data_IF_756209048267
#
_entry.id   IF_756209048267
#
_cell.length_a   1.000
_cell.length_b   1.000
_cell.length_c   1.000
_cell.angle_alpha   90.00
_cell.angle_beta   90.00
_cell.angle_gamma   90.00
#
_symmetry.space_group_name_H-M   'P 1'
#
loop_
_entity.id
_entity.type
_entity.pdbx_description
1 polymer ?
#
# COMPACT_ATOMS: atom_id res chain seq x y z
N UNK A 1 -2.20 -57.35 -37.18
CA UNK A 1 -0.68 -56.34 -36.82
C UNK A 1 -1.02 -55.04 -37.80
N UNK A 2 -2.17 -54.19 -37.06
CA UNK A 2 -2.36 -53.74 -35.59
C UNK A 2 -1.25 -52.72 -35.20
N UNK A 3 -0.93 -51.58 -35.95
CA UNK A 3 -0.27 -50.53 -34.87
C UNK A 3 -1.26 -49.41 -35.16
N UNK A 4 -1.63 -48.84 -34.09
CA UNK A 4 -2.59 -47.99 -34.34
C UNK A 4 -2.13 -46.09 -34.32
N UNK A 5 -2.15 -45.27 -35.65
CA UNK A 5 -2.24 -43.92 -34.99
C UNK A 5 -2.99 -43.38 -34.30
N UNK A 6 -3.09 -43.37 -32.83
CA UNK A 6 -3.66 -42.24 -32.00
C UNK A 6 -3.90 -40.85 -32.70
N UNK A 7 -4.89 -40.26 -32.83
CA UNK A 7 -5.22 -38.95 -32.79
C UNK A 7 -5.26 -38.30 -31.28
N UNK A 8 -4.78 -37.44 -31.58
CA UNK A 8 -4.03 -36.79 -30.24
C UNK A 8 -4.35 -35.23 -30.72
N UNK A 9 -5.41 -34.30 -30.89
CA UNK A 9 -5.39 -33.03 -31.19
C UNK A 9 -4.21 -32.54 -31.20
N UNK A 10 -3.69 -32.06 -32.16
CA UNK A 10 -2.60 -30.71 -32.01
C UNK A 10 -3.52 -29.12 -32.18
N UNK A 11 -4.17 -29.29 -30.19
CA UNK A 11 -4.14 -27.90 -29.66
C UNK A 11 -3.11 -27.07 -30.29
N UNK A 12 -3.60 -25.97 -30.99
CA UNK A 12 -2.54 -24.83 -31.00
C UNK A 12 -2.04 -24.20 -30.03
N UNK A 13 -0.74 -24.49 -30.32
CA UNK A 13 0.20 -23.72 -29.62
C UNK A 13 0.59 -21.87 -29.86
N UNK A 14 -0.34 -21.31 -29.61
CA UNK A 14 -0.40 -19.87 -29.68
C UNK A 14 0.72 -19.28 -29.41
N UNK A 15 1.74 -19.02 -30.55
CA UNK A 15 3.11 -18.68 -30.70
C UNK A 15 2.83 -16.82 -30.28
N UNK A 16 2.60 -16.61 -29.05
CA UNK A 16 2.66 -15.12 -28.67
C UNK A 16 3.70 -14.57 -28.64
N UNK A 17 4.21 -13.81 -29.98
CA UNK A 17 6.04 -13.18 -30.30
C UNK A 17 6.04 -11.63 -28.95
N UNK A 18 5.77 -11.79 -27.98
CA UNK A 18 5.89 -10.45 -27.11
C UNK A 18 7.07 -10.82 -26.23
N UNK A 19 8.15 -9.46 -26.11
CA UNK A 19 9.57 -9.63 -25.80
C UNK A 19 9.71 -8.59 -24.56
N UNK A 20 10.13 -9.48 -23.36
CA UNK A 20 10.23 -8.60 -22.37
C UNK A 20 11.03 -7.29 -22.06
N UNK A 21 10.22 -6.03 -21.72
CA UNK A 21 10.86 -4.83 -21.86
C UNK A 21 12.28 -4.78 -20.94
N UNK A 22 12.21 -5.71 -19.76
CA UNK A 22 13.48 -5.23 -19.18
C UNK A 22 14.89 -6.31 -19.28
N UNK A 23 14.70 -7.82 -20.05
CA UNK A 23 15.71 -8.81 -20.44
C UNK A 23 15.55 -8.90 -21.71
N UNK A 24 14.64 -8.06 -22.69
CA UNK A 24 14.53 -8.39 -23.91
C UNK A 24 14.25 -9.84 -24.39
N UNK A 25 14.06 -10.86 -23.67
CA UNK A 25 13.70 -12.53 -24.19
C UNK A 25 12.37 -12.63 -24.53
N UNK A 26 11.93 -13.66 -25.13
CA UNK A 26 10.21 -13.83 -25.66
C UNK A 26 9.66 -14.05 -24.24
N UNK A 27 8.15 -13.70 -24.09
CA UNK A 27 7.42 -14.25 -23.05
C UNK A 27 6.45 -15.60 -23.55
N UNK A 28 6.46 -16.46 -22.50
CA UNK A 28 6.03 -17.62 -22.70
C UNK A 28 5.05 -17.91 -21.92
N UNK A 29 3.68 -17.92 -22.48
CA UNK A 29 2.23 -18.34 -21.69
C UNK A 29 2.23 -20.00 -21.11
N UNK A 30 1.87 -19.77 -20.10
CA UNK A 30 1.83 -21.11 -19.33
C UNK A 30 0.26 -21.92 -19.77
N UNK A 31 -0.14 -22.72 -19.42
CA UNK A 31 -1.32 -24.10 -19.30
C UNK A 31 -2.71 -23.14 -18.87
N UNK A 32 -2.71 -22.03 -18.21
CA UNK A 32 -2.98 -21.07 -17.52
C UNK A 32 -3.58 -19.85 -18.35
N UNK A 33 -2.60 -19.94 -19.37
CA UNK A 33 -2.70 -18.47 -20.24
C UNK A 33 -1.71 -17.25 -19.93
N UNK A 34 -1.18 -17.66 -18.53
CA UNK A 34 -0.28 -16.41 -18.08
C UNK A 34 0.82 -16.47 -18.51
N UNK A 35 1.42 -15.58 -19.07
CA UNK A 35 2.86 -14.79 -20.04
C UNK A 35 3.34 -14.79 -18.71
N UNK A 36 5.16 -15.50 -18.78
CA UNK A 36 5.98 -15.53 -17.65
C UNK A 36 6.95 -15.18 -18.32
N UNK A 37 7.86 -14.38 -17.86
CA UNK A 37 9.25 -13.83 -17.89
C UNK A 37 10.44 -14.77 -17.48
N UNK A 38 11.52 -15.29 -17.92
CA UNK A 38 12.10 -16.42 -17.31
C UNK A 38 12.86 -15.49 -15.97
N UNK A 39 12.87 -14.05 -16.03
CA UNK A 39 13.68 -12.61 -15.44
C UNK A 39 12.97 -13.02 -14.18
N UNK A 40 12.07 -13.57 -13.78
CA UNK A 40 11.08 -13.45 -12.44
C UNK A 40 10.01 -12.35 -12.76
N UNK A 41 9.99 -11.75 -14.22
CA UNK A 41 9.45 -10.24 -14.11
C UNK A 41 8.08 -10.61 -14.69
N UNK A 42 6.94 -10.45 -14.15
CA UNK A 42 5.89 -10.85 -14.77
C UNK A 42 4.73 -11.64 -15.29
N UNK A 43 3.88 -12.45 -14.40
CA UNK A 43 2.84 -13.10 -15.00
C UNK A 43 1.95 -11.80 -15.62
N UNK A 44 1.91 -12.06 -16.86
CA UNK A 44 0.96 -11.13 -18.19
C UNK A 44 -0.56 -12.01 -17.86
N UNK A 45 -1.48 -11.22 -18.14
CA UNK A 45 -2.84 -12.66 -18.66
C UNK A 45 -3.05 -12.38 -20.20
N UNK A 46 -2.29 -13.35 -21.02
CA UNK A 46 -2.56 -13.07 -22.30
C UNK A 46 -4.07 -13.14 -22.52
N UNK A 47 -4.74 -11.97 -23.17
CA UNK A 47 -6.12 -12.52 -23.86
C UNK A 47 -6.17 -11.77 -25.33
N UNK A 48 -6.77 -12.48 -25.74
CA UNK A 48 -6.87 -12.19 -27.71
C UNK A 48 -7.75 -10.85 -28.13
N UNK A 49 -7.76 -10.01 -27.66
CA UNK A 49 -9.27 -8.89 -28.52
C UNK A 49 -8.47 -7.80 -28.35
N UNK A 50 -7.30 -7.89 -28.49
CA UNK A 50 -6.18 -6.22 -28.21
C UNK A 50 -6.56 -5.67 -29.45
N UNK A 51 -5.96 -6.04 -30.71
CA UNK A 51 -6.35 -6.10 -32.11
C UNK A 51 -7.48 -4.63 -32.32
N UNK A 52 -8.92 -5.15 -31.93
CA UNK A 52 -9.81 -4.07 -32.14
C UNK A 52 -9.84 -2.92 -31.21
N UNK A 53 -9.13 -2.62 -30.42
CA UNK A 53 -9.01 -1.34 -29.63
C UNK A 53 -8.15 -0.28 -30.73
N UNK A 54 -8.95 1.37 -30.05
CA UNK A 54 -8.27 2.36 -31.23
C UNK A 54 -6.73 2.26 -30.58
N UNK A 55 -6.22 2.35 -31.95
CA UNK A 55 -4.71 3.18 -32.03
C UNK A 55 -4.17 4.33 -31.53
N UNK A 56 -5.15 4.93 -30.58
CA UNK A 56 -4.89 6.65 -29.75
C UNK A 56 -5.07 6.63 -28.24
N UNK A 57 -3.41 6.47 -28.04
CA UNK A 57 -3.35 6.84 -26.38
C UNK A 57 -4.59 7.67 -26.08
N UNK A 58 -5.10 8.81 -26.01
CA UNK A 58 -6.03 9.53 -25.41
C UNK A 58 -7.30 8.69 -25.63
N UNK A 59 -7.79 8.16 -26.69
CA UNK A 59 -9.22 7.45 -26.88
C UNK A 59 -8.57 6.41 -25.66
N UNK A 60 -8.01 4.84 -25.77
CA UNK A 60 -7.79 4.50 -25.18
C UNK A 60 -7.80 4.71 -23.38
N UNK A 61 -7.42 6.30 -23.12
CA UNK A 61 -7.35 6.17 -21.97
C UNK A 61 -8.71 6.69 -21.26
N UNK A 62 -9.48 7.22 -22.41
CA UNK A 62 -10.79 7.22 -21.70
C UNK A 62 -11.93 5.99 -21.73
N UNK A 63 -11.68 5.28 -22.74
CA UNK A 63 -12.30 3.70 -22.59
C UNK A 63 -11.42 3.56 -21.10
N UNK A 64 -10.43 3.49 -20.73
CA UNK A 64 -9.39 2.68 -19.49
C UNK A 64 -10.36 3.43 -17.79
N UNK A 65 -10.79 4.49 -18.24
CA UNK A 65 -11.36 5.47 -16.88
C UNK A 65 -12.75 5.06 -16.69
N UNK A 66 -13.58 4.26 -18.01
CA UNK A 66 -14.97 3.58 -18.05
C UNK A 66 -14.25 2.39 -17.50
N UNK A 67 -13.24 1.79 -18.03
CA UNK A 67 -13.58 0.13 -17.72
C UNK A 67 -13.11 0.05 -15.81
N UNK A 68 -12.15 1.48 -15.12
CA UNK A 68 -12.11 1.42 -13.61
C UNK A 68 -13.20 1.21 -13.09
N UNK A 69 -14.28 2.47 -13.53
CA UNK A 69 -15.33 2.74 -13.02
C UNK A 69 -15.94 1.44 -13.26
N UNK A 70 -16.69 0.48 -14.45
CA UNK A 70 -17.37 -0.74 -14.52
C UNK A 70 -16.30 -2.11 -13.75
N UNK A 71 -15.25 -1.45 -12.89
CA UNK A 71 -14.32 -2.56 -12.38
C UNK A 71 -14.28 -3.73 -13.44
N UNK A 72 -13.58 -3.66 -14.66
CA UNK A 72 -13.47 -4.84 -16.50
C UNK A 72 -12.27 -4.68 -16.09
N UNK A 73 -11.59 -6.04 -15.30
CA UNK A 73 -10.19 -6.26 -15.08
C UNK A 73 -9.61 -6.69 -16.75
N UNK A 74 -10.27 -7.03 -17.41
CA UNK A 74 -10.29 -8.03 -18.90
C UNK A 74 -10.04 -6.32 -19.60
N UNK A 75 -10.94 -5.48 -19.79
CA UNK A 75 -10.92 -4.01 -20.52
C UNK A 75 -9.57 -3.59 -20.10
N UNK A 76 -9.35 -3.51 -18.56
CA UNK A 76 -8.04 -3.00 -18.01
C UNK A 76 -6.90 -2.89 -18.62
N UNK A 77 -6.79 -4.93 -18.34
CA UNK A 77 -5.35 -5.26 -18.86
C UNK A 77 -5.45 -4.84 -20.60
N UNK A 78 -6.52 -5.33 -21.16
CA UNK A 78 -6.33 -4.97 -22.46
C UNK A 78 -5.81 -3.14 -23.17
N UNK A 79 -6.37 -2.46 -22.19
CA UNK A 79 -6.15 -0.83 -22.60
C UNK A 79 -4.64 -0.70 -22.16
N UNK A 80 -4.24 -1.37 -20.62
CA UNK A 80 -3.20 -1.01 -20.19
C UNK A 80 -1.96 -1.36 -21.25
N UNK A 81 -2.27 -2.90 -21.78
CA UNK A 81 -1.14 -3.14 -22.93
C UNK A 81 -0.77 -2.65 -23.91
N UNK A 82 -2.43 -2.45 -24.76
CA UNK A 82 -2.30 -1.46 -25.92
C UNK A 82 -1.43 -0.20 -25.80
N UNK A 83 -1.94 0.91 -24.10
CA UNK A 83 -1.25 2.26 -24.52
C UNK A 83 0.45 1.78 -24.18
N UNK A 84 0.96 0.55 -23.82
CA UNK A 84 2.23 0.48 -22.96
C UNK A 84 2.76 0.20 -24.63
N UNK A 85 1.88 -0.84 -25.81
CA UNK A 85 2.53 -1.05 -27.14
C UNK A 85 2.91 0.64 -27.81
N UNK A 86 2.55 1.21 -27.56
CA UNK A 86 2.38 2.61 -28.22
C UNK A 86 3.53 4.29 -27.79
N UNK A 87 3.13 3.62 -26.55
CA UNK A 87 3.89 4.49 -25.41
C UNK A 87 4.62 3.44 -24.28
N UNK A 88 5.30 3.21 -24.32
CA UNK A 88 6.10 2.38 -23.54
C UNK A 88 6.20 2.91 -21.73
N UNK A 89 6.35 4.34 -21.33
CA UNK A 89 6.14 4.85 -20.99
C UNK A 89 5.48 5.97 -19.64
N UNK A 90 4.22 5.15 -20.41
CA UNK A 90 2.60 5.59 -20.00
C UNK A 90 2.30 5.74 -18.58
N UNK A 91 2.34 6.69 -18.09
CA UNK A 91 2.09 6.20 -16.34
C UNK A 91 0.56 5.20 -16.38
N UNK A 92 -0.33 5.98 -17.35
CA UNK A 92 -2.06 4.98 -17.09
C UNK A 92 -1.98 3.76 -17.62
N UNK A 93 -1.09 3.64 -18.39
CA UNK A 93 -1.14 2.18 -18.76
C UNK A 93 -0.54 1.25 -17.89
N UNK A 94 0.45 1.84 -17.64
CA UNK A 94 0.96 1.05 -15.86
C UNK A 94 -0.33 0.61 -14.92
N UNK A 95 -0.97 1.87 -14.89
CA UNK A 95 -1.64 1.92 -13.86
C UNK A 95 -3.09 1.13 -13.87
N UNK A 96 -3.34 1.40 -15.46
CA UNK A 96 -4.63 0.28 -16.17
C UNK A 96 -4.27 -1.05 -15.97
N UNK A 97 -2.73 -1.97 -15.85
CA UNK A 97 -2.58 -3.13 -15.17
C UNK A 97 -2.70 -2.96 -14.30
N UNK A 98 -2.12 -2.34 -13.33
CA UNK A 98 -2.56 -2.42 -11.88
C UNK A 98 -3.97 -2.78 -11.23
N UNK A 99 -4.43 -1.90 -11.78
CA UNK A 99 -5.50 -1.80 -11.40
C UNK A 99 -6.72 -3.14 -11.93
N UNK A 100 -6.46 -3.73 -12.68
CA UNK A 100 -6.60 -5.47 -13.64
C UNK A 100 -6.04 -6.08 -12.42
N UNK A 101 -4.94 -6.32 -11.98
CA UNK A 101 -4.35 -6.73 -11.26
C UNK A 101 -5.07 -6.95 -9.72
N UNK A 102 -5.22 -5.66 -9.06
CA UNK A 102 -5.63 -6.06 -8.09
C UNK A 102 -7.49 -6.27 -7.86
N UNK A 103 -8.18 -5.83 -8.94
CA UNK A 103 -9.62 -6.56 -9.17
C UNK A 103 -9.11 -7.81 -8.97
N UNK A 104 -8.34 -8.78 -10.00
CA UNK A 104 -8.19 -10.12 -10.17
C UNK A 104 -7.22 -11.26 -8.72
N UNK A 105 -7.31 -9.66 -7.40
CA UNK A 105 -6.76 -10.23 -5.97
C UNK A 105 -5.00 -10.23 -6.66
N UNK A 106 -4.29 -9.64 -7.20
CA UNK A 106 -3.14 -9.73 -7.46
C UNK A 106 -2.83 -8.64 -6.99
N UNK A 107 -2.61 -8.34 -5.50
CA UNK A 107 -2.03 -7.02 -4.62
C UNK A 107 -0.84 -6.82 -4.99
N UNK A 108 0.19 -8.13 -4.42
CA UNK A 108 1.82 -7.36 -5.21
C UNK A 108 2.08 -7.48 -6.40
N UNK A 109 1.43 -7.93 -7.36
CA UNK A 109 2.05 -7.38 -8.79
C UNK A 109 1.31 -5.82 -8.94
N UNK A 110 0.02 -5.55 -8.63
CA UNK A 110 -0.61 -4.78 -8.47
C UNK A 110 0.67 -3.10 -8.09
N UNK A 111 0.76 -3.85 -6.84
CA UNK A 111 1.84 -2.90 -6.15
C UNK A 111 3.06 -2.57 -6.74
N UNK A 112 3.45 -3.37 -7.73
CA UNK A 112 4.94 -3.07 -8.03
C UNK A 112 4.54 -2.25 -9.49
N UNK A 113 3.31 -2.14 -10.26
CA UNK A 113 2.71 -1.53 -11.28
C UNK A 113 2.56 -0.51 -10.78
N UNK A 114 2.00 -0.20 -9.44
CA UNK A 114 1.68 1.74 -9.44
C UNK A 114 3.05 2.23 -9.28
N UNK A 115 4.01 1.47 -8.38
CA UNK A 115 5.14 1.75 -8.53
C UNK A 115 6.15 2.57 -9.72
N UNK A 116 6.38 1.61 -10.52
CA UNK A 116 6.30 1.66 -12.74
C UNK A 116 5.50 2.99 -12.69
N UNK A 117 4.11 3.07 -12.49
CA UNK A 117 3.42 4.40 -12.85
C UNK A 117 3.77 5.47 -12.35
N UNK A 118 4.49 5.47 -11.56
CA UNK A 118 5.08 6.48 -10.55
C UNK A 118 6.34 7.23 -10.34
N UNK A 119 7.24 6.29 -11.16
CA UNK A 119 8.16 6.79 -12.20
C UNK A 119 7.79 7.37 -13.26
N UNK A 120 6.81 7.26 -14.12
CA UNK A 120 6.53 8.38 -15.46
C UNK A 120 5.63 8.80 -15.37
N UNK A 121 5.99 9.78 -13.46
CA UNK A 121 4.11 10.36 -13.80
C UNK A 121 4.33 11.66 -14.15
N UNK A 122 3.69 11.94 -14.68
CA UNK A 122 3.53 13.71 -15.12
C UNK A 122 2.76 14.78 -13.98
N UNK A 123 3.20 15.57 -13.35
CA UNK A 123 2.76 16.60 -12.73
C UNK A 123 1.20 17.29 -12.66
N UNK A 124 0.49 17.19 -13.93
CA UNK A 124 -0.71 17.27 -14.31
C UNK A 124 -1.65 16.48 -13.90
N UNK A 125 -0.92 15.07 -13.78
CA UNK A 125 -2.02 13.90 -13.58
C UNK A 125 -1.61 13.60 -12.51
N UNK A 126 -0.72 13.38 -11.47
CA UNK A 126 -0.79 13.27 -10.23
C UNK A 126 -1.52 12.49 -9.25
N UNK A 127 -3.06 14.07 -9.05
CA UNK A 127 -4.50 14.08 -8.87
C UNK A 127 -4.86 12.83 -9.28
N UNK A 128 -5.06 12.83 -10.11
CA UNK A 128 -5.45 11.27 -11.18
C UNK A 128 -4.74 9.44 -10.71
N UNK A 129 -3.73 9.91 -10.30
CA UNK A 129 -2.68 9.05 -10.21
C UNK A 129 -2.83 8.43 -8.81
N UNK A 130 -3.26 9.65 -7.68
CA UNK A 130 -3.47 9.44 -6.13
C UNK A 130 -5.02 8.60 -6.11
N UNK A 131 -5.90 9.08 -6.56
CA UNK A 131 -7.17 8.88 -6.85
C UNK A 131 -7.45 7.05 -7.14
N UNK A 132 -7.04 7.24 -8.34
CA UNK A 132 -6.52 5.68 -8.93
C UNK A 132 -5.75 4.79 -7.45
N UNK A 133 -4.86 5.00 -7.37
CA UNK A 133 -4.48 4.20 -6.04
C UNK A 133 -4.89 4.21 -5.09
N UNK A 134 -5.75 5.21 -4.27
CA UNK A 134 -6.18 5.09 -3.49
C UNK A 134 -7.39 4.23 -3.40
N UNK A 135 -8.47 4.45 -4.48
CA UNK A 135 -9.37 3.50 -4.69
C UNK A 135 -9.16 2.48 -4.30
N UNK A 136 -8.11 1.37 -4.95
CA UNK A 136 -7.60 0.30 -4.83
C UNK A 136 -6.80 -0.10 -3.30
N UNK A 137 -6.11 0.44 -3.13
CA UNK A 137 -5.42 0.59 -2.03
C UNK A 137 -7.37 0.52 -0.88
N UNK A 138 -7.40 1.20 -0.81
CA UNK A 138 -8.96 1.10 0.33
C UNK A 138 -10.09 0.01 -0.03
N UNK A 139 -9.94 -0.06 -1.17
CA UNK A 139 -10.65 -1.00 -1.70
C UNK A 139 -10.06 -2.78 -1.18
N UNK A 140 -9.29 -2.75 -1.45
CA UNK A 140 -7.99 -4.16 -0.69
C UNK A 140 -8.51 -4.11 0.66
N UNK A 141 -8.09 -3.25 1.55
CA UNK A 141 -8.08 -3.09 2.74
C UNK A 141 -9.71 -3.63 3.47
N UNK A 142 -10.58 -3.00 2.72
CA UNK A 142 -11.81 -2.89 2.78
C UNK A 142 -12.69 -3.99 2.33
N UNK A 143 -12.06 -5.08 1.79
CA UNK A 143 -12.67 -6.07 0.82
C UNK A 143 -13.36 -7.26 2.46
N UNK A 144 -12.21 -7.30 3.41
CA UNK A 144 -12.42 -7.88 4.31
C UNK A 144 -11.75 -9.09 4.39
N UNK A 145 -10.60 -9.30 3.48
CA UNK A 145 -10.49 -10.28 2.67
C UNK A 145 -8.67 -10.57 3.59
N UNK A 146 -8.35 -11.07 4.77
CA UNK A 146 -7.04 -10.75 5.19
C UNK A 146 -6.32 -11.30 4.80
N UNK A 147 -5.37 -10.58 3.88
CA UNK A 147 -4.02 -10.95 3.31
C UNK A 147 -3.02 -9.91 4.59
N UNK A 148 -2.26 -10.34 5.27
CA UNK A 148 -1.01 -9.72 5.73
C UNK A 148 -0.03 -10.14 5.20
N UNK A 149 0.52 -10.73 3.97
CA UNK A 149 1.26 -9.97 2.93
C UNK A 149 1.19 -8.79 2.19
N UNK A 150 0.18 -8.24 1.80
CA UNK A 150 -0.71 -7.09 1.56
C UNK A 150 -0.20 -5.98 2.01
N UNK A 151 -0.57 -5.97 3.64
CA UNK A 151 0.42 -4.91 4.28
C UNK A 151 1.67 -4.96 4.67
N UNK A 152 2.43 -6.05 4.40
CA UNK A 152 3.48 -5.45 4.14
C UNK A 152 4.17 -4.59 2.87
N UNK A 153 3.77 -5.18 1.58
CA UNK A 153 3.48 -4.18 0.68
C UNK A 153 3.49 -3.13 0.73
N UNK A 154 2.86 -2.52 1.73
CA UNK A 154 2.18 -1.08 1.84
C UNK A 154 3.22 -0.24 1.85
N UNK A 155 4.62 -0.48 2.92
CA UNK A 155 6.07 -0.56 3.13
C UNK A 155 6.56 -0.01 2.60
N UNK A 156 6.79 -0.72 1.22
CA UNK A 156 7.70 -0.87 -0.19
C UNK A 156 7.02 -0.12 -0.99
N UNK A 157 6.15 0.27 -0.82
CA UNK A 157 4.35 1.25 -1.91
C UNK A 157 5.08 2.69 -1.38
N UNK A 158 4.77 2.88 -0.05
CA UNK A 158 5.07 3.96 0.47
C UNK A 158 6.98 4.80 0.33
N UNK A 159 7.59 3.97 0.42
CA UNK A 159 9.23 4.02 0.02
C UNK A 159 9.44 4.22 -1.21
N UNK A 160 8.68 3.68 -2.44
CA UNK A 160 8.85 3.36 -3.77
C UNK A 160 8.37 4.83 -4.01
N UNK A 161 7.17 5.16 -3.45
CA UNK A 161 6.63 6.50 -4.01
C UNK A 161 7.66 7.61 -3.43
N UNK A 162 7.62 7.67 -2.42
CA UNK A 162 8.75 9.04 -2.13
C UNK A 162 10.07 9.42 -2.76
N UNK A 163 10.01 8.15 -3.33
CA UNK A 163 11.59 7.88 -4.19
C UNK A 163 11.33 8.57 -5.81
N UNK A 164 10.15 8.84 -6.04
CA UNK A 164 9.59 8.59 -7.80
C UNK A 164 8.52 10.26 -7.74
N UNK A 165 8.29 10.32 -9.03
CA UNK A 165 7.66 11.76 -9.06
C UNK A 165 6.12 11.55 -8.62
N UNK A 166 6.03 10.79 -7.92
CA UNK A 166 4.89 10.86 -6.87
C UNK A 166 5.11 10.98 -5.48
N UNK A 167 5.86 11.49 -4.86
CA UNK A 167 6.33 11.77 -3.77
C UNK A 167 5.28 12.80 -3.32
N UNK A 168 5.15 14.02 -3.62
CA UNK A 168 3.98 14.65 -3.36
C UNK A 168 2.66 14.79 -3.15
N UNK A 169 2.47 13.08 -3.85
CA UNK A 169 0.96 12.94 -3.77
C UNK A 169 0.52 12.86 -2.13
N UNK A 170 1.05 12.73 -1.36
CA UNK A 170 1.00 12.31 0.31
C UNK A 170 -0.13 11.10 0.16
N UNK A 171 0.46 9.95 -0.13
CA UNK A 171 -0.73 8.94 -0.08
C UNK A 171 -0.98 8.26 0.93
N UNK A 172 -0.56 7.79 1.94
CA UNK A 172 -0.69 7.55 3.17
C UNK A 172 -1.40 8.13 3.92
N UNK A 173 -1.02 9.55 4.11
CA UNK A 173 -2.24 10.17 4.37
C UNK A 173 -3.53 10.35 4.33
N UNK A 174 -3.10 10.48 2.52
CA UNK A 174 -4.64 10.08 2.20
C UNK A 174 -5.49 9.31 2.10
N UNK A 175 -4.75 7.78 2.21
CA UNK A 175 -5.27 6.49 2.64
C UNK A 175 -6.11 6.79 4.03
N UNK A 176 -5.51 7.60 5.24
CA UNK A 176 -6.10 6.80 6.85
C UNK A 176 -6.88 8.31 6.48
N UNK A 177 -7.25 8.93 5.79
CA UNK A 177 -8.05 10.01 5.89
C UNK A 177 -9.55 9.75 4.74
N UNK A 178 -9.40 8.43 3.94
CA UNK A 178 -9.78 7.55 3.36
C UNK A 178 -11.29 6.46 4.48
N UNK A 179 -10.05 5.63 4.35
CA UNK A 179 -10.14 4.43 5.40
C UNK A 179 -10.95 4.78 6.80
N UNK A 180 -10.79 5.96 7.94
CA UNK A 180 -11.33 6.27 8.89
C UNK A 180 -12.78 6.96 8.15
N UNK A 181 -13.11 7.28 6.97
CA UNK A 181 -14.45 7.32 6.96
C UNK A 181 -15.54 6.22 6.41
N UNK A 182 -14.84 4.93 6.29
CA UNK A 182 -15.38 3.76 5.61
C UNK A 182 -16.45 3.39 6.83
N UNK A 183 -16.86 2.22 6.45
CA UNK A 183 -18.00 1.54 7.25
C UNK A 183 -17.26 0.44 7.81
N UNK A 184 -17.02 0.18 8.80
CA UNK A 184 -16.48 -1.17 9.66
C UNK A 184 -17.48 -2.11 10.16
N UNK A 185 -18.52 -2.56 9.69
CA UNK A 185 -19.40 -3.35 10.04
C UNK A 185 -19.26 -4.62 10.08
N UNK A 186 -17.82 -5.34 10.06
CA UNK A 186 -17.27 -6.90 10.17
C UNK A 186 -15.72 -6.26 11.05
N UNK A 187 -15.21 -7.38 11.63
CA UNK A 187 -14.17 -7.16 12.07
C UNK A 187 -13.11 -7.82 11.63
N UNK A 188 -13.32 -8.15 10.40
CA UNK A 188 -12.11 -8.76 9.22
C UNK A 188 -11.74 -7.29 8.61
N UNK A 189 -12.51 -6.39 8.05
CA UNK A 189 -12.18 -4.91 8.20
C UNK A 189 -11.51 -4.19 9.23
N UNK A 190 -12.07 -4.31 10.01
CA UNK A 190 -11.07 -3.01 11.46
C UNK A 190 -10.37 -4.12 11.34
N UNK A 191 -9.65 -5.19 11.17
CA UNK A 191 -8.34 -5.96 11.58
C UNK A 191 -7.35 -5.36 10.43
N UNK A 192 -8.19 -5.69 9.38
CA UNK A 192 -7.18 -5.37 7.98
C UNK A 192 -7.11 -3.44 7.67
N UNK A 193 -7.76 -2.82 8.40
CA UNK A 193 -7.79 -1.53 8.69
C UNK A 193 -6.44 -0.95 9.75
N UNK A 194 -6.53 -2.09 11.07
CA UNK A 194 -5.81 -1.74 12.03
C UNK A 194 -4.04 -2.19 11.42
N UNK A 195 -3.79 -2.95 10.68
CA UNK A 195 -2.62 -3.54 9.87
C UNK A 195 -1.98 -2.44 9.37
N UNK A 196 -3.19 -1.08 8.49
CA UNK A 196 -2.64 -0.15 8.03
C UNK A 196 -2.04 0.92 9.10
N UNK A 197 -2.50 0.96 9.72
CA UNK A 197 -1.69 2.12 11.15
C UNK A 197 -0.15 1.78 11.14
N UNK A 198 0.36 0.82 11.41
CA UNK A 198 1.74 0.57 11.10
C UNK A 198 2.16 1.09 9.98
N UNK A 199 2.10 0.76 8.72
CA UNK A 199 2.91 1.01 7.56
C UNK A 199 2.55 2.41 7.34
N UNK A 200 1.95 2.90 7.89
CA UNK A 200 1.83 4.35 7.92
C UNK A 200 2.07 5.59 8.94
N UNK A 201 2.61 4.92 10.01
CA UNK A 201 2.81 5.60 10.95
C UNK A 201 4.51 5.47 10.93
N UNK A 202 4.93 4.25 10.42
CA UNK A 202 6.53 4.21 10.19
C UNK A 202 6.98 4.90 9.19
N UNK A 203 6.21 4.89 7.70
CA UNK A 203 6.33 5.47 7.00
C UNK A 203 6.06 7.46 6.90
N UNK A 204 5.84 7.76 7.65
CA UNK A 204 5.42 9.04 8.08
C UNK A 204 6.30 9.43 8.96
N UNK A 205 6.50 9.17 10.01
CA UNK A 205 7.49 9.44 11.09
C UNK A 205 9.60 8.91 9.87
N UNK A 206 9.64 8.27 9.47
CA UNK A 206 10.81 8.20 8.47
C UNK A 206 11.16 9.94 7.84
N UNK A 207 10.15 9.82 6.39
CA UNK A 207 9.96 11.19 5.93
C UNK A 207 9.34 11.85 6.21
N UNK A 208 9.12 12.36 7.57
CA UNK A 208 8.17 13.23 8.86
C UNK A 208 9.40 14.82 8.58
N UNK A 209 9.03 15.60 8.05
CA UNK A 209 9.96 16.98 7.80
C UNK A 209 9.13 18.08 8.77
N UNK A 210 9.20 17.57 10.11
CA UNK A 210 8.83 18.01 11.06
C UNK A 210 8.24 17.37 12.88
N UNK A 211 8.09 18.00 13.64
CA UNK A 211 7.72 17.25 14.80
C UNK A 211 5.77 18.07 14.45
N UNK A 212 5.85 18.83 13.90
CA UNK A 212 4.14 19.54 14.13
C UNK A 212 3.67 18.47 12.73
N UNK A 213 4.65 18.12 11.93
CA UNK A 213 3.89 17.14 10.60
C UNK A 213 3.37 15.53 11.35
N UNK A 214 4.50 15.67 12.65
CA UNK A 214 4.17 13.79 12.86
C UNK A 214 3.20 13.69 13.88
N UNK A 215 2.76 15.14 14.78
CA UNK A 215 1.32 15.15 15.37
C UNK A 215 0.25 15.63 14.56
N UNK A 216 0.08 15.80 13.69
CA UNK A 216 -0.72 16.13 12.74
C UNK A 216 -0.89 14.33 11.76
N UNK A 217 -0.36 13.60 11.59
CA UNK A 217 0.29 12.48 11.53
C UNK A 217 -0.18 11.60 12.45
N UNK A 218 -0.09 11.58 14.00
CA UNK A 218 -0.46 10.70 15.19
C UNK A 218 -1.99 11.02 14.99
N UNK A 219 -2.49 12.35 14.94
CA UNK A 219 -4.27 12.49 15.23
C UNK A 219 -4.88 12.30 14.09
N UNK A 220 -4.37 11.91 12.90
CA UNK A 220 -4.75 11.38 11.69
C UNK A 220 -5.03 9.73 12.16
N UNK A 221 -3.96 9.12 12.71
CA UNK A 221 -3.77 8.02 13.08
C UNK A 221 -4.79 7.44 14.11
N UNK A 222 -5.21 8.46 15.00
CA UNK A 222 -6.22 8.35 16.04
C UNK A 222 -7.40 8.40 15.27
N UNK A 223 -7.96 9.10 14.75
CA UNK A 223 -9.23 9.31 14.14
C UNK A 223 -9.77 7.82 13.70
N UNK A 224 -8.51 7.28 12.78
CA UNK A 224 -8.73 6.11 12.38
C UNK A 224 -9.08 4.64 13.56
N UNK A 225 -8.25 4.95 13.95
CA UNK A 225 -8.24 4.02 15.64
C UNK A 225 -9.62 4.30 16.21
N UNK A 226 -10.17 5.22 16.24
CA UNK A 226 -11.32 5.83 17.15
C UNK A 226 -12.46 5.31 16.00
N UNK A 227 -12.26 5.31 15.04
CA UNK A 227 -13.31 4.90 13.84
C UNK A 227 -13.22 3.62 14.25
N UNK A 228 -12.38 2.21 13.65
CA UNK A 228 -12.09 0.93 14.21
C UNK A 228 -12.38 0.62 15.21
N UNK A 229 -12.44 1.69 16.54
CA UNK A 229 -13.05 0.87 17.69
C UNK A 229 -14.79 0.95 17.65
N UNK A 230 -15.27 2.34 17.10
CA UNK A 230 -16.29 2.53 17.21
C UNK A 230 -17.29 1.61 16.53
N UNK A 231 -16.66 1.06 15.37
CA UNK A 231 -17.46 0.10 14.44
C UNK A 231 -16.81 -1.50 15.13
N UNK A 232 -16.21 -1.91 15.73
CA UNK A 232 -15.98 -2.96 16.48
C UNK A 232 -16.95 -3.02 17.81
N UNK A 233 -16.88 -2.31 18.21
CA UNK A 233 -17.69 -2.39 19.60
C UNK A 233 -19.47 -2.81 19.20
N UNK A 234 -19.43 -2.28 17.76
CA UNK A 234 -21.08 -2.16 17.65
C UNK A 234 -21.46 -3.63 16.84
N UNK A 235 -20.31 -3.92 16.49
CA UNK A 235 -20.49 -5.85 16.19
C UNK A 235 -21.23 -6.63 17.01
N UNK A 236 -22.57 -7.07 17.19
CA UNK A 236 -22.72 -7.58 18.27
C UNK A 236 -22.62 -9.18 18.30
N UNK A 237 -22.23 -9.55 17.37
CA UNK A 237 -22.05 -11.19 17.00
C UNK A 237 -20.94 -11.28 15.81
N UNK A 238 -19.76 -11.35 16.58
CA UNK A 238 -18.43 -11.86 16.41
C UNK A 238 -17.92 -12.71 16.97
N UNK A 239 -18.26 -14.43 16.70
CA UNK A 239 -17.68 -15.30 17.07
C UNK A 239 -15.53 -15.81 17.04
N UNK A 240 -15.41 -14.93 16.54
CA UNK A 240 -13.64 -15.02 15.68
C UNK A 240 -13.10 -14.62 17.16
N UNK A 241 -11.84 -14.75 17.27
CA UNK A 241 -10.83 -14.21 17.70
C UNK A 241 -10.50 -12.23 17.09
N UNK A 242 -10.85 -12.39 15.80
CA UNK A 242 -10.57 -11.36 15.64
C UNK A 242 -10.65 -10.25 16.06
N UNK A 243 -11.61 -10.05 16.21
CA UNK A 243 -12.73 -8.95 17.66
C UNK A 243 -11.97 -8.37 18.79
N UNK A 244 -11.00 -9.59 19.42
CA UNK A 244 -10.57 -9.51 20.53
C UNK A 244 -8.75 -8.84 19.46
N UNK A 245 -8.63 -9.51 18.87
CA UNK A 245 -6.98 -8.70 18.20
C UNK A 245 -7.23 -7.77 18.13
N UNK A 246 -8.50 -6.97 17.05
CA UNK A 246 -8.80 -5.57 16.94
C UNK A 246 -8.54 -4.68 17.90
N UNK A 247 -9.35 -4.96 19.30
CA UNK A 247 -9.43 -4.23 20.25
C UNK A 247 -7.96 -3.99 20.87
N UNK A 248 -7.22 -5.21 20.56
CA UNK A 248 -5.78 -5.36 21.18
C UNK A 248 -5.14 -4.39 20.32
N UNK A 249 -4.88 -4.25 19.15
CA UNK A 249 -4.34 -3.41 18.29
C UNK A 249 -5.01 -2.27 18.28
N UNK A 250 -6.57 -1.98 18.12
CA UNK A 250 -6.72 -0.42 18.83
C UNK A 250 -5.97 0.21 20.07
N UNK A 251 -6.14 -0.68 21.30
CA UNK A 251 -5.28 -0.06 22.34
C UNK A 251 -3.82 0.07 21.99
N UNK A 252 -3.62 -0.72 21.21
CA UNK A 252 -1.73 -0.64 21.13
C UNK A 252 -1.52 0.78 20.90
N UNK A 253 -2.29 1.00 19.49
CA UNK A 253 -2.16 2.15 18.58
C UNK A 253 -2.52 3.43 19.29
N UNK A 254 -3.98 3.49 20.20
CA UNK A 254 -4.09 4.40 21.14
C UNK A 254 -3.63 4.90 22.16
N UNK A 255 -2.65 3.88 22.90
CA UNK A 255 -1.39 4.29 23.87
C UNK A 255 -0.55 4.67 23.05
N UNK A 256 0.53 4.33 22.21
CA UNK A 256 1.16 4.51 21.70
C UNK A 256 1.48 6.24 20.95
N UNK A 257 0.54 6.10 19.98
CA UNK A 257 0.12 7.65 19.32
C UNK A 257 -0.06 8.70 20.41
N UNK A 258 -0.98 8.36 21.35
CA UNK A 258 -0.90 9.37 22.37
C UNK A 258 0.47 9.59 23.40
N UNK A 259 0.91 8.52 23.52
CA UNK A 259 2.57 8.92 24.04
C UNK A 259 3.25 9.73 23.35
N UNK A 260 3.09 9.36 22.08
CA UNK A 260 4.01 10.49 21.34
C UNK A 260 3.28 11.95 20.92
N UNK A 261 1.77 12.18 20.88
CA UNK A 261 1.90 13.64 21.27
C UNK A 261 2.10 13.98 22.41
N UNK A 262 1.95 13.38 23.32
CA UNK A 262 2.39 13.73 25.12
C UNK A 262 3.43 14.27 24.90
N UNK A 263 4.21 13.08 24.70
CA UNK A 263 5.91 13.13 24.61
C UNK A 263 6.58 14.87 23.53
N UNK A 264 5.76 14.74 22.62
CA UNK A 264 5.63 16.13 21.85
C UNK A 264 5.17 17.16 22.40
N UNK A 265 4.28 17.31 23.14
CA UNK A 265 3.81 18.62 23.38
C UNK A 265 4.55 18.72 24.84
N UNK A 266 5.07 18.28 26.13
CA UNK A 266 6.29 18.27 27.33
C UNK A 266 7.31 18.77 26.62
N UNK A 267 7.87 18.27 25.77
CA UNK A 267 9.29 18.39 25.04
C UNK A 267 9.12 20.14 24.80
N UNK A 268 8.23 20.16 23.77
CA UNK A 268 7.77 21.61 22.58
C UNK A 268 6.88 22.62 23.62
N UNK A 269 7.14 22.25 25.37
CA UNK A 269 6.13 23.33 25.68
C UNK A 269 7.24 24.74 25.68
N UNK A 270 6.27 25.90 25.41
CA UNK A 270 6.99 26.99 25.36
C UNK A 270 7.75 27.20 24.09
N UNK A 271 8.26 26.31 23.51
CA UNK A 271 9.04 26.64 22.05
C UNK A 271 7.43 27.19 20.81
N UNK A 272 8.53 27.83 19.88
CA UNK A 272 7.40 28.47 18.96
C UNK A 272 7.21 27.12 18.00
N UNK A 273 6.14 27.41 17.07
CA UNK A 273 6.08 26.44 16.30
C UNK A 273 6.68 26.34 14.82
N UNK A 274 7.19 27.57 14.85
CA UNK A 274 8.35 27.43 13.80
C UNK A 274 9.56 26.88 14.23
N UNK A 275 10.04 26.89 15.11
CA UNK A 275 11.22 26.16 15.75
C UNK A 275 10.54 24.78 16.08
N UNK A 276 9.58 24.06 16.32
CA UNK A 276 9.01 22.90 16.09
C UNK A 276 9.26 22.40 14.33
N UNK A 277 8.71 23.77 13.61
CA UNK A 277 9.26 23.01 12.09
C UNK A 277 10.74 23.17 11.48
N UNK A 278 11.37 23.70 11.93
CA UNK A 278 13.30 23.76 11.54
C UNK A 278 13.81 22.81 11.48
N UNK A 279 13.48 22.09 12.63
CA UNK A 279 14.68 21.29 12.99
C UNK A 279 14.37 19.99 11.78
N UNK A 280 13.41 19.78 11.15
CA UNK A 280 13.71 19.43 10.19
C UNK A 280 14.44 18.66 9.05
N UNK A 281 15.67 19.72 8.68
CA UNK A 281 16.62 19.80 8.07
C UNK A 281 17.88 19.30 8.16
N UNK A 282 17.96 18.72 9.11
CA UNK A 282 19.36 18.08 10.01
C UNK A 282 19.41 16.70 9.78
N UNK A 283 18.11 15.96 10.12
CA UNK A 283 18.34 14.69 10.12
C UNK A 283 18.20 13.53 9.22
N UNK A 284 17.94 13.80 7.60
CA UNK A 284 17.85 12.71 6.68
C UNK A 284 19.05 12.01 7.09
N UNK A 285 20.10 12.16 8.00
CA UNK A 285 21.35 11.34 8.00
C UNK A 285 21.79 10.59 9.41
N UNK A 286 20.40 10.20 10.19
CA UNK A 286 20.66 8.91 11.54
C UNK A 286 19.61 7.42 10.81
N UNK A 287 19.82 7.27 10.11
CA UNK A 287 18.93 5.72 9.98
C UNK A 287 18.87 5.08 10.99
N UNK A 288 20.18 4.68 12.08
CA UNK A 288 20.19 3.60 12.67
C UNK A 288 19.22 4.05 14.45
N UNK A 289 19.35 5.69 14.53
CA UNK A 289 18.19 5.44 15.99
C UNK A 289 16.60 5.34 15.64
N UNK A 290 16.32 5.83 13.80
CA UNK A 290 14.94 5.50 13.36
C UNK A 290 15.00 4.11 13.19
N UNK A 291 15.59 3.41 13.11
CA UNK A 291 15.22 2.19 12.46
C UNK A 291 15.22 1.32 14.04
N UNK A 292 15.96 1.44 15.24
CA UNK A 292 16.05 0.88 16.15
C UNK A 292 14.38 1.92 17.18
N UNK A 293 13.83 2.92 17.03
CA UNK A 293 12.50 3.22 17.03
C UNK A 293 11.46 2.81 16.13
N UNK A 294 11.55 2.66 15.43
CA UNK A 294 10.40 1.71 14.17
C UNK A 294 10.32 0.51 14.54
N UNK A 295 11.84 -0.16 14.41
CA UNK A 295 11.37 -1.80 15.28
C UNK A 295 11.11 -1.86 16.20
N UNK A 296 11.23 -1.37 17.18
CA UNK A 296 10.66 -1.20 18.87
C UNK A 296 9.16 -0.69 18.60
N UNK A 297 8.77 -0.20 17.78
CA UNK A 297 7.71 -0.02 17.63
C UNK A 297 6.53 -1.32 16.90
N UNK A 298 7.18 -1.67 16.08
CA UNK A 298 6.72 -2.71 15.14
C UNK A 298 6.57 -3.79 16.21
N UNK A 299 7.81 -4.38 16.80
CA UNK A 299 7.93 -5.75 17.90
C UNK A 299 6.89 -5.23 19.12
N UNK A 300 6.44 -3.59 19.37
CA UNK A 300 5.57 -4.14 20.33
C UNK A 300 3.82 -3.59 19.92
N UNK A 301 3.64 -3.89 18.27
CA UNK A 301 2.92 -4.04 17.87
C UNK A 301 2.22 -5.59 16.92
N UNK A 302 3.43 -6.08 16.85
CA UNK A 302 3.27 -7.88 15.95
C UNK A 302 3.54 -8.26 17.32
N UNK A 303 4.50 -8.60 18.01
CA UNK A 303 5.56 -9.44 19.01
C UNK A 303 4.76 -10.02 20.53
N UNK A 304 3.60 -9.82 20.40
CA UNK A 304 2.71 -9.71 21.75
C UNK A 304 2.08 -10.49 21.45
N UNK A 305 2.29 -11.80 20.39
CA UNK A 305 0.87 -12.69 19.72
C UNK A 305 0.40 -13.84 20.50
N UNK A 306 0.27 -13.72 22.23
CA UNK A 306 -0.69 -14.76 23.15
C UNK A 306 -0.61 -13.74 24.07
N UNK A 307 -0.74 -12.27 24.23
CA UNK A 307 -1.31 -11.92 25.73
C UNK A 307 -2.27 -10.59 25.31
N UNK A 308 -3.41 -10.64 26.21
CA UNK A 308 -3.83 -9.17 25.78
C UNK A 308 -3.27 -8.03 25.83
N UNK A 309 -3.97 -7.16 25.62
CA UNK A 309 -2.74 -6.05 25.28
C UNK A 309 -2.82 -5.63 27.16
N UNK A 310 -1.68 -5.15 27.87
CA UNK A 310 -1.14 -4.90 28.87
C UNK A 310 -0.33 -3.77 28.37
N UNK A 311 -0.46 -2.14 29.04
CA UNK A 311 -0.04 -1.13 28.68
C UNK A 311 1.70 -1.25 29.73
N UNK A 312 1.75 -2.05 30.65
CA UNK A 312 2.56 -2.22 31.30
C UNK A 312 3.69 -3.44 31.04
N UNK A 313 3.19 -4.15 30.00
CA UNK A 313 4.09 -4.76 29.06
C UNK A 313 5.56 -4.85 28.49
N UNK A 314 6.52 -5.42 28.38
CA UNK A 314 7.95 -5.20 28.32
C UNK A 314 8.14 -4.37 26.99
N UNK A 315 7.08 -5.39 26.26
CA UNK A 315 7.51 -4.42 24.28
C UNK A 315 6.26 -3.22 24.58
N UNK A 316 5.34 -2.50 25.40
CA UNK A 316 4.74 -1.18 25.06
C UNK A 316 5.82 -0.35 25.79
N UNK A 317 6.49 -0.47 26.86
CA UNK A 317 7.00 -0.11 28.02
C UNK A 317 8.63 0.26 27.06
N UNK A 318 9.41 -0.78 26.21
CA UNK A 318 10.49 -0.86 24.90
C UNK A 318 10.05 0.27 23.92
N UNK A 319 8.54 0.16 23.54
CA UNK A 319 8.45 1.09 22.30
C UNK A 319 8.32 2.89 23.14
N UNK A 320 7.87 2.68 24.21
CA UNK A 320 7.94 4.39 24.83
C UNK A 320 8.41 4.82 25.14
N UNK A 321 9.70 3.90 25.76
CA UNK A 321 11.19 4.60 26.02
C UNK A 321 12.26 4.87 24.55
N UNK A 322 12.00 4.01 23.44
CA UNK A 322 12.38 3.86 21.97
C UNK A 322 11.49 5.61 21.15
N UNK A 323 10.39 5.55 21.72
CA UNK A 323 9.73 7.21 21.32
C UNK A 323 10.46 8.02 21.91
N UNK A 324 11.22 7.72 23.19
CA UNK A 324 11.44 9.14 24.31
C UNK A 324 12.64 9.38 23.70
N UNK A 325 13.60 8.60 23.30
CA UNK A 325 15.06 8.16 23.29
C UNK A 325 15.37 9.03 21.93
N UNK A 326 14.07 8.99 20.70
CA UNK A 326 13.95 9.05 19.45
C UNK A 326 13.33 11.02 19.53
N UNK A 327 12.91 11.20 20.66
CA UNK A 327 12.38 12.87 20.63
C UNK A 327 13.60 13.54 21.40
N UNK A 328 14.48 13.01 21.99
CA UNK A 328 14.98 13.62 22.61
C UNK A 328 16.26 13.74 22.15
N UNK A 329 16.88 12.50 20.98
CA UNK A 329 17.92 12.55 19.85
C UNK A 329 17.45 13.94 19.27
N UNK A 330 16.48 14.07 18.63
CA UNK A 330 15.83 15.02 17.70
C UNK A 330 15.94 16.24 18.63
N UNK A 331 15.41 16.56 19.86
CA UNK A 331 15.93 18.04 20.25
C UNK A 331 17.21 17.94 20.79
N UNK A 332 18.19 17.36 20.58
CA UNK A 332 19.38 17.42 21.39
C UNK A 332 20.52 17.84 20.22
N UNK A 333 19.97 17.38 18.83
CA UNK A 333 20.52 17.53 17.31
C UNK A 333 20.56 18.76 16.86
N UNK A 334 19.39 19.52 17.87
CA UNK A 334 18.94 21.11 16.98
C UNK A 334 19.79 22.57 18.05
#
# INVERSE_FOLDING_TARGET
>A
LDEGLTSEMEEGALDYDRICPDCGKYLIADEDGVIKCECGFKSRIATADIDDLPENVPELVMMGRKAFLDRDPKMLNNIGERILEFDENNWYGFVSLASSCAIDGQIGESMMLFTQASEHLDQKDRKEFRDCLLDILSESIMSGDPDPMSMMFMHVLFEALDRSLAKDCNISLALVDRVSKASFDDSAKGFQASMMVNPVFSFEIMHSTSLRHLKETCSKLLDLVDAIRAGNDSIKKDSSNLKQDVSDYVRTYNDLLRHMMSSIDGRTAGMNDEKIGYLAGHWAASMDAYSDMASKVNEAMFEDDDAPYNPKSNSIMKAKHAIDRFLDDYLMSS
#
